data_IF_609209470220
#
_entry.id   IF_609209470220
#
_cell.length_a   1.000
_cell.length_b   1.000
_cell.length_c   1.000
_cell.angle_alpha   90.00
_cell.angle_beta   90.00
_cell.angle_gamma   90.00
#
_symmetry.space_group_name_H-M   'P 1'
#
loop_
_entity.id
_entity.type
_entity.pdbx_description
1 polymer ?
#
# COMPACT_ATOMS: atom_id res chain seq x y z
N UNK A 1 1.93 -31.05 46.71
CA UNK A 1 1.08 -29.51 46.76
C UNK A 1 1.56 -28.43 45.74
N UNK A 2 2.39 -29.12 44.60
CA UNK A 2 2.89 -28.36 43.44
C UNK A 2 1.53 -28.71 42.45
N UNK A 3 1.54 -29.73 42.17
CA UNK A 3 0.79 -30.31 40.69
C UNK A 3 -0.76 -29.28 40.75
N UNK A 4 -1.56 -29.14 41.85
CA UNK A 4 -2.61 -28.92 42.08
C UNK A 4 -2.78 -27.21 41.10
N UNK A 5 -1.97 -26.57 40.84
CA UNK A 5 -1.62 -24.81 41.05
C UNK A 5 -1.29 -24.84 38.97
N UNK A 6 -1.12 -25.90 38.72
CA UNK A 6 -0.74 -25.62 37.20
C UNK A 6 -1.64 -26.13 36.48
N UNK A 7 -2.55 -26.82 36.89
CA UNK A 7 -3.75 -27.12 36.11
C UNK A 7 -4.71 -25.84 36.16
N UNK A 8 -5.07 -25.20 37.02
CA UNK A 8 -5.82 -24.34 37.30
C UNK A 8 -5.67 -23.26 36.18
N UNK A 9 -4.23 -22.58 36.45
CA UNK A 9 -4.09 -21.86 35.52
C UNK A 9 -4.10 -22.12 34.16
N UNK A 10 -4.08 -23.32 33.32
CA UNK A 10 -4.12 -23.51 32.02
C UNK A 10 -5.52 -23.88 31.54
N UNK A 11 -6.68 -23.96 32.41
CA UNK A 11 -7.97 -23.61 32.63
C UNK A 11 -8.62 -22.34 32.37
N UNK A 12 -7.68 -21.29 33.07
CA UNK A 12 -7.56 -19.80 33.08
C UNK A 12 -7.01 -19.35 31.71
N UNK A 13 -6.46 -19.82 31.18
CA UNK A 13 -5.85 -19.71 30.06
C UNK A 13 -6.78 -19.60 28.66
N UNK A 14 -6.88 -20.99 28.67
CA UNK A 14 -7.79 -21.74 27.88
C UNK A 14 -8.89 -20.59 27.73
N UNK A 15 -10.44 -20.56 28.80
CA UNK A 15 -10.93 -19.43 29.09
C UNK A 15 -10.75 -18.10 28.12
N UNK A 16 -9.61 -17.71 28.88
CA UNK A 16 -9.41 -16.31 27.96
C UNK A 16 -9.21 -15.87 26.65
N UNK A 17 -8.19 -17.09 25.81
CA UNK A 17 -8.64 -17.49 24.56
C UNK A 17 -9.86 -17.34 24.05
N UNK A 18 -10.66 -18.33 24.16
CA UNK A 18 -11.98 -18.55 24.11
C UNK A 18 -12.65 -17.08 24.10
N UNK A 19 -13.18 -16.41 25.03
CA UNK A 19 -13.52 -15.11 25.27
C UNK A 19 -13.19 -14.22 23.93
N UNK A 20 -12.18 -14.18 23.55
CA UNK A 20 -11.13 -13.28 22.99
C UNK A 20 -11.71 -13.53 21.22
N UNK A 21 -11.70 -14.78 21.22
CA UNK A 21 -12.25 -15.36 19.69
C UNK A 21 -13.67 -15.02 19.49
N UNK A 22 -14.82 -15.29 20.68
CA UNK A 22 -16.00 -14.89 20.87
C UNK A 22 -16.00 -13.66 20.48
N UNK A 23 -15.33 -12.65 20.79
CA UNK A 23 -15.65 -11.08 20.72
C UNK A 23 -14.66 -10.52 19.17
N UNK A 24 -13.92 -11.47 18.39
CA UNK A 24 -13.62 -11.21 17.68
C UNK A 24 -14.31 -11.81 16.67
N UNK A 25 -15.18 -12.50 16.54
CA UNK A 25 -15.74 -12.97 15.38
C UNK A 25 -17.32 -11.83 15.36
N UNK A 26 -17.84 -12.01 16.76
CA UNK A 26 -18.98 -10.73 16.92
C UNK A 26 -18.91 -9.19 16.35
N UNK A 27 -17.86 -9.24 16.66
CA UNK A 27 -17.19 -7.66 16.05
C UNK A 27 -17.12 -7.84 14.17
N UNK A 28 -16.60 -8.72 13.84
CA UNK A 28 -16.41 -8.97 12.51
C UNK A 28 -17.74 -8.89 12.01
N UNK A 29 -18.80 -9.38 12.63
CA UNK A 29 -20.30 -9.64 12.22
C UNK A 29 -21.02 -8.41 11.95
N UNK A 30 -20.72 -7.60 12.84
CA UNK A 30 -21.10 -6.68 13.15
C UNK A 30 -20.66 -5.67 12.01
N UNK A 31 -19.36 -5.29 11.62
CA UNK A 31 -18.68 -4.64 10.60
C UNK A 31 -19.24 -5.12 9.31
N UNK A 32 -19.34 -6.96 9.00
CA UNK A 32 -19.83 -6.94 7.30
C UNK A 32 -21.65 -7.20 7.59
N UNK A 33 -22.17 -6.75 8.43
CA UNK A 33 -23.56 -6.13 8.10
C UNK A 33 -23.48 -5.03 7.81
N UNK A 34 -22.98 -4.16 8.51
CA UNK A 34 -22.69 -2.77 8.20
C UNK A 34 -22.23 -2.21 6.60
N UNK A 35 -21.15 -2.70 6.21
CA UNK A 35 -20.82 -3.12 5.22
C UNK A 35 -22.05 -3.08 4.24
N UNK A 36 -22.75 -4.27 4.19
CA UNK A 36 -23.64 -4.88 3.31
C UNK A 36 -24.81 -3.48 3.54
N UNK A 37 -24.91 -2.93 4.60
CA UNK A 37 -26.03 -2.24 4.59
C UNK A 37 -25.59 -0.76 3.76
N UNK A 38 -24.19 -0.78 4.05
CA UNK A 38 -23.76 0.77 3.28
C UNK A 38 -23.52 0.35 1.92
N UNK A 39 -23.25 -0.76 1.29
CA UNK A 39 -23.52 -1.20 -0.13
C UNK A 39 -25.15 -1.32 -0.63
N UNK A 40 -25.76 -1.84 -0.17
CA UNK A 40 -27.18 -1.77 -0.40
C UNK A 40 -27.97 -0.08 -0.58
N UNK A 41 -27.43 0.65 0.22
CA UNK A 41 -27.92 1.99 -0.08
C UNK A 41 -26.86 3.22 -1.20
N UNK A 42 -25.82 2.39 -1.30
CA UNK A 42 -24.95 2.87 -2.48
C UNK A 42 -25.31 2.32 -3.55
N UNK A 43 -26.53 1.43 -3.86
CA UNK A 43 -26.63 0.47 -4.69
C UNK A 43 -28.16 -0.01 -4.90
N UNK A 44 -29.41 1.34 -5.28
CA UNK A 44 -30.47 0.60 -4.81
C UNK A 44 -30.80 0.18 -6.55
N UNK A 45 -30.49 0.86 -7.72
CA UNK A 45 -30.67 0.40 -8.50
C UNK A 45 -30.07 -1.01 -9.45
N UNK A 46 -29.59 -1.60 -8.19
CA UNK A 46 -29.01 -2.98 -9.02
C UNK A 46 -29.15 -3.69 -7.74
N UNK A 47 -30.42 -3.55 -6.76
CA UNK A 47 -30.89 -4.16 -5.60
C UNK A 47 -31.00 -5.45 -5.75
N UNK A 48 -32.24 -5.80 -6.60
CA UNK A 48 -32.64 -6.88 -7.26
C UNK A 48 -31.77 -8.26 -8.04
N UNK A 49 -30.36 -7.86 -8.99
CA UNK A 49 -29.83 -8.32 -9.07
C UNK A 49 -28.22 -8.77 -8.29
N UNK A 50 -28.21 -7.81 -7.19
CA UNK A 50 -27.28 -8.18 -6.06
C UNK A 50 -27.71 -9.52 -5.68
N UNK A 51 -26.38 -10.04 -5.03
CA UNK A 51 -26.29 -11.24 -4.50
C UNK A 51 -25.26 -11.29 -3.42
N UNK A 52 -25.41 -11.28 -1.87
CA UNK A 52 -24.73 -11.43 -0.75
C UNK A 52 -24.91 -12.70 0.21
N UNK A 53 -23.55 -13.43 0.08
CA UNK A 53 -23.36 -14.33 0.55
C UNK A 53 -21.97 -14.21 1.69
N UNK A 54 -22.74 -15.22 2.77
CA UNK A 54 -21.34 -14.92 3.92
C UNK A 54 -20.51 -16.56 4.30
N UNK A 55 -19.42 -16.98 3.05
CA UNK A 55 -18.89 -18.32 2.74
C UNK A 55 -19.05 -18.79 4.64
N UNK A 56 -19.22 -19.93 4.47
CA UNK A 56 -19.35 -21.22 5.43
C UNK A 56 -17.90 -21.25 6.32
N UNK A 57 -17.06 -21.82 5.07
CA UNK A 57 -15.58 -21.52 5.77
C UNK A 57 -14.46 -20.62 5.89
N UNK A 58 -15.56 -19.16 5.52
CA UNK A 58 -14.46 -17.75 6.21
C UNK A 58 -15.73 -16.72 6.77
N UNK A 59 -16.02 -17.15 7.71
CA UNK A 59 -17.15 -16.36 8.50
C UNK A 59 -16.83 -14.98 7.86
N UNK A 60 -15.63 -14.44 8.58
CA UNK A 60 -15.07 -12.93 8.48
C UNK A 60 -15.16 -12.89 7.24
N UNK A 61 -15.97 -12.98 6.21
CA UNK A 61 -15.88 -12.55 4.75
C UNK A 61 -17.95 -12.29 4.11
N UNK A 62 -17.65 -11.04 3.71
CA UNK A 62 -18.96 -10.57 2.83
C UNK A 62 -18.55 -10.87 1.22
N UNK A 63 -19.47 -11.03 0.46
CA UNK A 63 -19.12 -11.43 -1.05
C UNK A 63 -20.30 -10.94 -1.58
N UNK A 64 -19.94 -9.80 -2.47
CA UNK A 64 -21.32 -9.40 -2.84
C UNK A 64 -21.13 -9.54 -5.11
N UNK A 65 -21.66 -10.13 -5.29
CA UNK A 65 -21.85 -10.56 -6.93
C UNK A 65 -22.83 -9.88 -7.26
N UNK A 66 -22.33 -9.00 -8.74
CA UNK A 66 -23.31 -8.65 -9.87
C UNK A 66 -23.21 -9.34 -11.20
N UNK A 67 -24.35 -10.06 -11.76
CA UNK A 67 -23.91 -10.73 -12.90
C UNK A 67 -22.72 -11.53 -13.14
N UNK A 68 -22.16 -12.47 -11.98
CA UNK A 68 -21.60 -13.54 -11.70
C UNK A 68 -21.81 -14.97 -12.68
N UNK A 69 -20.89 -15.97 -12.98
CA UNK A 69 -20.71 -16.46 -13.46
C UNK A 69 -19.69 -17.92 -13.21
N UNK A 70 -19.95 -19.21 -13.47
CA UNK A 70 -18.87 -20.14 -13.32
C UNK A 70 -17.89 -20.21 -15.00
N UNK A 71 -16.45 -20.05 -14.41
CA UNK A 71 -15.50 -20.66 -15.09
C UNK A 71 -14.69 -21.68 -15.11
N UNK A 72 -13.82 -22.23 -16.22
CA UNK A 72 -12.77 -22.96 -16.38
C UNK A 72 -11.50 -22.11 -16.31
N UNK A 73 -11.00 -21.92 -15.26
CA UNK A 73 -9.64 -21.29 -15.23
C UNK A 73 -8.30 -21.84 -14.53
N UNK A 74 -7.43 -21.77 -15.57
CA UNK A 74 -6.03 -22.67 -15.65
C UNK A 74 -5.11 -21.50 -14.91
N UNK A 75 -5.10 -21.73 -14.08
CA UNK A 75 -3.96 -20.84 -12.81
C UNK A 75 -2.34 -20.90 -13.63
N UNK A 76 -1.95 -19.50 -13.19
CA UNK A 76 -0.73 -19.29 -13.84
C UNK A 76 0.21 -19.08 -12.09
N UNK A 77 1.31 -19.55 -12.25
CA UNK A 77 2.53 -19.13 -11.42
C UNK A 77 2.82 -17.87 -10.81
N UNK A 78 3.97 -17.97 -10.31
CA UNK A 78 4.43 -16.50 -10.40
C UNK A 78 5.73 -16.45 -11.46
N UNK A 79 5.87 -17.48 -12.21
CA UNK A 79 6.80 -17.63 -13.64
C UNK A 79 6.32 -17.70 -14.41
N UNK A 80 4.79 -17.23 -14.86
CA UNK A 80 4.04 -17.14 -15.73
C UNK A 80 3.26 -18.58 -16.78
N UNK A 81 3.99 -19.79 -16.01
CA UNK A 81 4.00 -21.33 -16.19
C UNK A 81 1.81 -21.29 -16.06
N UNK A 82 1.53 -21.57 -16.76
CA UNK A 82 0.11 -21.95 -16.99
C UNK A 82 -0.13 -23.66 -16.57
N UNK A 83 -0.76 -23.92 -15.11
CA UNK A 83 -1.35 -25.30 -14.87
C UNK A 83 -1.90 -25.83 -15.89
N UNK A 84 -1.96 -27.54 -15.94
CA UNK A 84 -2.50 -27.78 -17.13
C UNK A 84 -3.76 -28.76 -16.27
N UNK A 85 -4.09 -28.41 -14.73
CA UNK A 85 -5.21 -28.99 -14.05
C UNK A 85 -5.87 -27.63 -14.13
N UNK A 86 -7.04 -27.60 -15.12
CA UNK A 86 -8.07 -26.73 -14.57
C UNK A 86 -8.88 -26.42 -13.42
N UNK A 87 -9.55 -25.53 -12.87
CA UNK A 87 -10.27 -25.55 -11.70
C UNK A 87 -11.55 -24.40 -12.29
N UNK A 88 -12.96 -24.65 -11.55
CA UNK A 88 -13.90 -24.22 -11.37
C UNK A 88 -13.48 -22.88 -11.07
N UNK A 89 -13.86 -21.64 -10.90
CA UNK A 89 -13.65 -20.18 -10.27
C UNK A 89 -15.11 -19.58 -10.44
N UNK A 90 -15.96 -18.86 -9.79
CA UNK A 90 -16.79 -18.17 -9.84
C UNK A 90 -16.27 -16.49 -10.02
N UNK A 91 -16.71 -16.04 -11.07
CA UNK A 91 -16.07 -14.58 -11.31
C UNK A 91 -17.08 -13.59 -12.08
N UNK A 92 -16.94 -12.41 -12.56
CA UNK A 92 -17.52 -11.48 -13.39
C UNK A 92 -17.89 -11.95 -14.83
N UNK A 93 -19.04 -11.86 -15.36
CA UNK A 93 -19.34 -11.67 -16.47
C UNK A 93 -18.79 -9.86 -17.40
N UNK A 94 -18.65 -10.08 -18.30
CA UNK A 94 -17.93 -9.08 -18.83
C UNK A 94 -18.95 -7.71 -18.60
N UNK A 95 -19.78 -7.63 -17.82
CA UNK A 95 -20.42 -6.32 -17.67
C UNK A 95 -20.85 -6.39 -16.03
N UNK A 96 -20.52 -7.46 -15.77
CA UNK A 96 -20.35 -7.83 -14.00
C UNK A 96 -19.03 -7.44 -13.34
N UNK A 97 -19.49 -7.72 -11.61
CA UNK A 97 -18.34 -7.35 -11.05
C UNK A 97 -18.37 -8.78 -9.57
N UNK A 98 -17.50 -9.24 -8.92
CA UNK A 98 -17.70 -9.66 -7.64
C UNK A 98 -16.63 -8.97 -6.76
N UNK A 99 -17.33 -8.23 -5.50
CA UNK A 99 -16.60 -7.44 -4.71
C UNK A 99 -16.40 -8.82 -3.32
N UNK A 100 -15.40 -9.05 -2.94
CA UNK A 100 -14.86 -9.95 -1.52
C UNK A 100 -14.53 -8.93 -0.43
N UNK A 101 -14.84 -9.03 0.47
CA UNK A 101 -14.56 -8.10 1.83
C UNK A 101 -14.07 -8.81 2.45
N UNK A 102 -13.15 -8.97 3.44
CA UNK A 102 -12.69 -9.79 4.39
C UNK A 102 -12.08 -8.98 5.66
N UNK A 103 -12.71 -9.32 6.90
CA UNK A 103 -12.51 -8.66 8.17
C UNK A 103 -11.15 -9.32 8.69
N UNK A 104 -10.29 -8.71 8.93
CA UNK A 104 -8.64 -9.17 9.39
C UNK A 104 -8.34 -8.46 10.75
N UNK A 105 -7.43 -8.87 11.43
CA UNK A 105 -7.05 -8.31 12.53
C UNK A 105 -5.78 -7.30 12.23
N UNK A 106 -5.55 -6.10 12.20
CA UNK A 106 -4.29 -4.76 11.97
C UNK A 106 -3.40 -5.31 12.34
N UNK A 107 -3.01 -6.61 12.92
CA UNK A 107 -1.45 -6.77 13.02
C UNK A 107 -1.49 -7.93 11.55
N UNK A 108 -2.12 -8.79 10.60
CA UNK A 108 -2.22 -9.34 9.93
C UNK A 108 -1.25 -8.76 8.74
N UNK A 109 -0.46 -9.01 8.18
CA UNK A 109 0.24 -8.50 7.09
C UNK A 109 -0.21 -9.02 5.98
N UNK A 110 -0.88 -8.29 5.10
CA UNK A 110 -1.30 -8.50 3.60
C UNK A 110 -0.14 -8.02 2.50
N UNK A 111 0.01 -8.70 1.23
CA UNK A 111 0.85 -8.82 0.46
C UNK A 111 0.71 -7.14 -0.37
N UNK A 112 -0.64 -6.92 -0.36
CA UNK A 112 -1.76 -5.80 -0.82
C UNK A 112 -1.21 -4.98 -0.14
N UNK A 113 -0.59 -4.24 0.83
CA UNK A 113 -0.49 -2.99 1.32
C UNK A 113 -0.55 -1.87 0.28
N UNK A 114 -0.07 -1.79 -1.01
CA UNK A 114 -0.81 -0.94 -2.08
C UNK A 114 -1.48 -1.70 -2.80
N UNK A 115 -2.49 -0.72 -3.25
CA UNK A 115 -3.46 -0.66 -4.56
C UNK A 115 -2.89 -1.82 -5.53
N UNK A 116 -2.87 -3.20 -5.92
CA UNK A 116 -2.86 -3.59 -6.97
C UNK A 116 -3.77 -4.38 -8.12
N UNK A 117 -3.65 -4.47 -9.18
CA UNK A 117 -4.57 -5.30 -9.91
C UNK A 117 -3.80 -5.87 -10.79
N UNK A 118 -4.41 -7.31 -10.65
CA UNK A 118 -4.21 -8.76 -11.20
C UNK A 118 -4.57 -8.86 -12.55
N UNK A 119 -4.11 -9.24 -13.24
CA UNK A 119 -4.73 -9.75 -14.90
C UNK A 119 -5.44 -11.37 -14.93
N UNK A 120 -6.24 -11.81 -14.44
CA UNK A 120 -6.72 -12.71 -14.97
C UNK A 120 -6.98 -13.19 -15.93
N UNK A 121 -7.35 -14.12 -16.43
CA UNK A 121 -7.80 -14.56 -17.89
C UNK A 121 -9.26 -14.24 -18.57
N UNK A 122 -9.87 -13.99 -17.35
CA UNK A 122 -11.17 -13.22 -18.08
C UNK A 122 -11.33 -11.80 -16.85
N UNK A 123 -11.00 -11.50 -16.76
CA UNK A 123 -11.28 -10.78 -15.71
C UNK A 123 -10.22 -9.45 -15.32
N UNK A 124 -10.65 -8.70 -14.63
CA UNK A 124 -9.53 -7.70 -13.87
C UNK A 124 -9.99 -7.68 -12.09
N UNK A 125 -8.63 -7.98 -11.40
CA UNK A 125 -9.00 -7.75 -9.94
C UNK A 125 -8.30 -6.93 -9.51
N UNK A 126 -8.95 -5.95 -8.97
CA UNK A 126 -8.11 -4.69 -8.11
C UNK A 126 -8.02 -5.51 -6.68
N UNK A 127 -7.09 -5.35 -5.87
CA UNK A 127 -6.83 -5.42 -4.49
C UNK A 127 -6.90 -4.12 -3.86
N UNK A 128 -6.80 -4.22 -2.61
CA UNK A 128 -6.93 -3.23 -1.78
C UNK A 128 -7.23 -3.40 -0.15
N UNK A 129 -6.82 -2.50 0.17
CA UNK A 129 -6.52 -2.83 1.82
C UNK A 129 -7.39 -1.01 2.65
N UNK A 130 -8.52 -1.30 3.54
CA UNK A 130 -9.37 0.24 4.64
C UNK A 130 -9.19 -0.20 5.63
N UNK A 131 -9.29 0.57 6.65
CA UNK A 131 -8.78 0.60 7.87
C UNK A 131 -9.93 0.92 8.34
N UNK A 132 -11.26 0.78 8.87
CA UNK A 132 -12.45 1.61 9.05
C UNK A 132 -11.81 2.01 10.43
N UNK A 133 -11.90 3.20 11.44
CA UNK A 133 -11.37 3.80 12.15
C UNK A 133 -11.93 3.77 13.73
N UNK A 134 -10.96 3.21 14.65
CA UNK A 134 -11.43 3.03 16.08
C UNK A 134 -12.16 1.30 16.10
N UNK A 135 -11.33 0.64 14.82
CA UNK A 135 -12.18 -0.83 14.92
C UNK A 135 -11.11 -1.41 15.62
N UNK A 136 -9.64 -1.21 15.32
CA UNK A 136 -8.54 -2.18 15.40
C UNK A 136 -8.21 -3.44 13.93
N UNK A 137 -9.01 -2.71 13.35
CA UNK A 137 -9.39 -4.39 11.79
C UNK A 137 -9.24 -3.85 11.21
N UNK A 138 -8.75 -4.55 9.26
CA UNK A 138 -8.71 -3.54 8.59
C UNK A 138 -9.12 -4.94 7.55
N UNK A 139 -10.45 -4.16 6.69
CA UNK A 139 -10.66 -4.55 5.52
C UNK A 139 -10.29 -4.84 4.37
N UNK A 140 -9.66 -6.34 4.13
CA UNK A 140 -8.97 -7.09 2.64
C UNK A 140 -10.11 -6.84 1.92
N UNK A 141 -10.09 -5.85 0.56
CA UNK A 141 -10.92 -5.90 -0.50
C UNK A 141 -10.26 -6.04 -1.75
N UNK A 142 -10.97 -7.39 -2.62
CA UNK A 142 -10.97 -8.01 -3.19
C UNK A 142 -12.15 -7.56 -5.10
N UNK A 143 -11.80 -6.90 -5.56
CA UNK A 143 -12.89 -6.44 -6.59
C UNK A 143 -12.54 -7.07 -7.88
N UNK A 144 -13.52 -7.62 -8.18
CA UNK A 144 -13.35 -8.42 -9.73
C UNK A 144 -14.07 -8.08 -10.42
N UNK A 145 -13.95 -7.34 -12.02
CA UNK A 145 -14.62 -6.67 -12.71
C UNK A 145 -14.61 -7.17 -13.93
N UNK A 146 -15.74 -7.55 -15.31
CA UNK A 146 -15.48 -7.71 -16.27
C UNK A 146 -15.00 -6.30 -17.06
N UNK A 147 -14.27 -6.44 -17.80
CA UNK A 147 -13.68 -5.35 -18.95
C UNK A 147 -15.07 -4.46 -19.68
N UNK A 148 -16.19 -4.27 -19.39
CA UNK A 148 -17.54 -3.79 -19.76
C UNK A 148 -18.29 -3.37 -19.00
N UNK A 149 -17.83 -3.33 -17.36
CA UNK A 149 -18.78 -3.03 -16.36
C UNK A 149 -19.24 -1.87 -16.63
N UNK A 150 -20.10 -1.19 -16.45
CA UNK A 150 -20.60 0.12 -16.66
C UNK A 150 -19.89 1.26 -15.70
N UNK A 151 -19.46 2.15 -16.30
CA UNK A 151 -18.15 3.03 -15.91
C UNK A 151 -18.98 3.84 -14.59
N UNK A 152 -20.40 4.40 -14.77
CA UNK A 152 -21.13 4.82 -13.44
C UNK A 152 -20.87 3.63 -11.89
N UNK A 153 -21.11 2.71 -12.38
CA UNK A 153 -21.18 1.63 -11.58
C UNK A 153 -19.64 1.29 -10.67
N UNK A 154 -18.87 1.20 -11.62
CA UNK A 154 -17.65 1.10 -11.74
C UNK A 154 -16.86 2.53 -10.37
N UNK A 155 -17.29 3.58 -10.90
CA UNK A 155 -16.86 4.93 -10.27
C UNK A 155 -18.09 4.87 -8.72
N UNK A 156 -18.96 4.08 -8.65
CA UNK A 156 -19.36 4.58 -7.21
C UNK A 156 -18.86 2.84 -6.29
N UNK A 157 -18.22 2.18 -7.10
CA UNK A 157 -17.58 0.84 -6.40
C UNK A 157 -16.03 1.05 -5.55
N UNK A 158 -15.88 2.54 -6.54
CA UNK A 158 -13.93 2.82 -6.01
C UNK A 158 -14.37 3.97 -5.08
N UNK A 159 -15.59 5.17 -5.20
CA UNK A 159 -16.10 5.61 -4.17
C UNK A 159 -16.33 4.91 -3.02
N UNK A 160 -17.08 3.62 -2.52
CA UNK A 160 -17.89 2.99 -1.32
C UNK A 160 -16.53 2.01 -1.04
N UNK A 161 -15.15 2.15 -2.04
CA UNK A 161 -14.67 0.94 -1.33
C UNK A 161 -13.52 2.20 -0.78
N UNK A 162 -13.49 3.56 -0.92
CA UNK A 162 -12.55 4.27 -0.18
C UNK A 162 -13.50 4.59 0.67
N UNK A 163 -14.57 5.01 0.63
CA UNK A 163 -15.97 5.74 2.39
C UNK A 163 -15.81 4.64 3.56
N UNK A 164 -15.66 3.32 2.84
CA UNK A 164 -15.13 1.90 4.09
C UNK A 164 -13.70 2.32 5.21
N UNK A 165 -13.26 3.01 4.53
CA UNK A 165 -11.20 3.45 5.71
C UNK A 165 -11.86 4.67 6.17
N UNK A 166 -12.83 5.29 5.86
CA UNK A 166 -13.71 7.25 6.40
C UNK A 166 -14.38 6.80 7.39
N UNK A 167 -13.95 6.54 8.77
CA UNK A 167 -14.85 6.64 9.44
C UNK A 167 -15.82 7.74 9.95
N UNK A 168 -16.79 7.71 10.16
CA UNK A 168 -17.52 9.11 10.18
C UNK A 168 -16.95 10.08 11.45
N UNK A 169 -16.20 10.05 12.14
CA UNK A 169 -15.60 11.17 12.63
C UNK A 169 -14.21 11.39 12.17
N UNK A 170 -13.98 11.39 11.05
CA UNK A 170 -13.56 11.94 10.18
C UNK A 170 -13.88 13.13 9.27
N UNK A 171 -15.21 13.29 8.86
CA UNK A 171 -16.02 13.96 8.38
C UNK A 171 -16.30 15.53 8.63
N UNK A 172 -16.24 15.48 10.29
CA UNK A 172 -16.54 17.07 11.17
C UNK A 172 -15.42 17.74 11.90
N UNK A 173 -14.22 17.02 11.70
CA UNK A 173 -13.56 17.93 13.09
C UNK A 173 -12.04 18.34 12.30
N UNK A 174 -11.23 19.29 12.61
CA UNK A 174 -9.64 19.20 12.67
C UNK A 174 -9.51 18.09 13.55
N UNK A 175 -8.02 17.37 13.30
CA UNK A 175 -7.94 16.69 13.89
C UNK A 175 -7.07 16.68 15.50
N UNK A 176 -7.95 16.41 16.42
CA UNK A 176 -7.51 16.87 17.60
C UNK A 176 -6.29 16.04 18.19
N UNK A 177 -4.74 16.44 18.70
CA UNK A 177 -3.96 15.78 19.10
C UNK A 177 -3.98 15.02 19.69
N UNK A 178 -3.26 13.44 19.43
CA UNK A 178 -3.85 12.29 19.75
C UNK A 178 -3.30 11.99 20.77
N UNK A 179 -4.59 11.24 21.27
CA UNK A 179 -4.30 10.51 22.77
C UNK A 179 -3.01 9.52 23.34
N UNK A 180 -2.09 9.77 23.46
CA UNK A 180 -0.63 9.16 23.87
C UNK A 180 -1.20 7.64 24.54
N UNK A 181 -1.72 6.34 23.64
CA UNK A 181 -1.86 4.87 24.31
C UNK A 181 -2.27 3.89 22.95
N UNK A 182 -2.88 4.84 21.83
CA UNK A 182 -2.28 3.75 20.71
C UNK A 182 -1.52 3.41 20.37
N UNK A 183 -0.53 1.41 20.56
CA UNK A 183 0.42 0.62 19.75
C UNK A 183 0.53 1.22 18.80
N UNK A 184 2.03 1.19 18.55
CA UNK A 184 2.75 1.88 16.58
C UNK A 184 2.20 1.13 15.60
N UNK A 185 0.96 1.74 15.29
CA UNK A 185 0.43 1.81 13.88
C UNK A 185 1.61 1.86 13.20
N UNK A 186 2.01 0.57 12.55
CA UNK A 186 3.26 0.69 11.61
C UNK A 186 3.05 0.97 10.09
N UNK A 187 3.26 2.84 10.14
CA UNK A 187 2.37 3.80 9.36
C UNK A 187 3.50 3.63 8.30
N UNK A 188 2.89 3.26 6.98
CA UNK A 188 3.69 2.88 5.71
C UNK A 188 4.93 3.87 5.95
N UNK A 189 5.80 3.53 5.32
CA UNK A 189 7.55 3.43 5.22
C UNK A 189 7.88 5.21 4.66
N UNK A 190 7.70 6.26 6.24
CA UNK A 190 7.54 7.51 5.57
C UNK A 190 9.47 8.04 5.05
N UNK A 191 9.60 8.54 4.20
CA UNK A 191 10.73 9.08 3.33
C UNK A 191 11.24 10.33 4.48
N UNK A 192 12.05 10.63 4.60
CA UNK A 192 13.15 11.29 5.53
C UNK A 192 12.43 12.75 5.39
N UNK A 193 11.47 13.19 4.78
CA UNK A 193 11.12 14.62 4.87
C UNK A 193 9.32 14.69 5.63
N UNK A 194 9.36 13.40 6.20
CA UNK A 194 8.04 13.01 6.75
C UNK A 194 6.67 12.70 6.31
N UNK A 195 6.92 12.57 4.55
CA UNK A 195 5.75 12.21 3.71
C UNK A 195 5.80 10.70 3.63
N UNK A 196 4.46 10.04 3.38
CA UNK A 196 4.55 8.47 2.63
C UNK A 196 5.57 8.27 1.46
N UNK A 197 6.31 7.58 1.16
CA UNK A 197 7.04 7.70 -0.22
C UNK A 197 6.00 7.38 -1.42
N UNK A 198 6.20 8.04 -2.33
CA UNK A 198 5.73 8.25 -3.76
C UNK A 198 4.38 9.05 -3.32
N UNK A 199 4.81 10.21 -2.64
CA UNK A 199 3.82 11.27 -2.18
C UNK A 199 4.07 12.61 -2.78
N UNK A 200 3.63 13.31 -3.50
CA UNK A 200 3.41 14.40 -4.31
C UNK A 200 3.90 15.49 -3.66
N UNK A 201 5.15 16.01 -3.40
CA UNK A 201 5.72 17.30 -2.58
C UNK A 201 6.41 18.46 -3.50
N UNK A 202 6.67 19.35 -2.61
CA UNK A 202 7.52 20.63 -3.08
C UNK A 202 7.97 20.90 -2.17
N UNK A 203 9.39 20.51 -2.63
CA UNK A 203 10.60 21.00 -1.78
C UNK A 203 11.44 22.06 -2.08
N UNK A 204 12.26 22.28 -0.98
CA UNK A 204 13.03 23.64 -1.18
C UNK A 204 14.20 23.71 -0.27
N UNK A 205 14.81 23.90 -1.14
CA UNK A 205 16.81 24.23 -0.57
C UNK A 205 17.83 24.61 -1.02
N UNK A 206 18.68 24.46 -0.64
CA UNK A 206 20.15 24.69 -1.43
C UNK A 206 20.99 23.62 -1.70
N UNK A 207 21.89 23.62 -2.58
CA UNK A 207 23.16 22.72 -3.17
C UNK A 207 23.92 22.52 -1.87
N UNK A 208 24.02 21.57 -1.26
CA UNK A 208 25.39 21.47 -0.45
C UNK A 208 26.55 21.57 -1.24
N UNK A 209 27.56 22.14 -0.96
CA UNK A 209 28.72 22.82 -1.11
C UNK A 209 29.82 22.14 -0.52
N UNK A 210 30.72 21.43 -0.55
CA UNK A 210 31.64 20.84 -0.01
C UNK A 210 31.33 19.66 1.06
N UNK A 211 32.71 19.15 1.79
CA UNK A 211 32.65 17.85 1.91
C UNK A 211 32.18 16.16 1.57
N UNK A 212 32.01 15.27 2.12
CA UNK A 212 32.05 14.24 1.08
C UNK A 212 30.37 13.76 1.18
N UNK A 213 29.91 14.78 0.38
CA UNK A 213 28.57 14.82 -0.13
C UNK A 213 28.10 14.12 -1.50
N UNK A 214 27.05 13.53 -1.80
CA UNK A 214 27.01 13.15 -3.16
C UNK A 214 26.79 14.36 -4.20
N UNK A 215 26.96 14.39 -5.12
CA UNK A 215 26.21 15.06 -6.12
C UNK A 215 24.83 15.43 -5.99
N UNK A 216 24.30 16.48 -6.41
CA UNK A 216 23.19 17.06 -6.08
C UNK A 216 22.33 16.56 -5.48
N UNK A 217 23.24 16.79 -3.59
CA UNK A 217 22.31 16.60 -1.96
C UNK A 217 21.68 18.01 -2.07
N UNK A 218 20.95 17.93 -2.06
CA UNK A 218 19.65 19.23 -1.65
C UNK A 218 20.15 19.16 -0.57
N UNK A 219 20.40 20.29 0.57
CA UNK A 219 20.06 20.87 1.93
C UNK A 219 18.46 21.45 2.18
N UNK A 220 17.27 20.71 2.61
CA UNK A 220 16.14 21.11 2.23
C UNK A 220 15.70 21.62 3.22
N UNK A 221 15.06 22.44 3.79
CA UNK A 221 14.49 23.34 5.24
C UNK A 221 13.05 23.48 4.60
N UNK A 222 12.83 24.06 3.74
CA UNK A 222 10.93 23.74 3.69
C UNK A 222 10.55 22.46 2.69
N UNK A 223 9.19 21.95 3.26
CA UNK A 223 8.47 20.62 2.36
C UNK A 223 6.78 21.40 2.51
N UNK A 224 6.49 21.32 1.08
CA UNK A 224 4.86 21.88 0.85
C UNK A 224 5.12 23.35 1.66
N UNK A 225 5.84 24.40 1.29
CA UNK A 225 5.88 25.42 2.13
C UNK A 225 5.96 25.53 3.45
N UNK A 226 6.15 24.50 4.32
CA UNK A 226 6.41 24.48 5.76
C UNK A 226 7.75 24.09 6.38
N UNK A 227 8.44 25.17 6.58
CA UNK A 227 9.81 25.25 7.11
C UNK A 227 9.90 23.81 8.37
N UNK A 228 11.00 22.91 7.84
CA UNK A 228 11.27 21.88 8.94
C UNK A 228 11.93 22.45 9.97
N UNK A 229 12.12 22.02 11.36
CA UNK A 229 12.60 22.36 12.32
C UNK A 229 14.21 22.21 11.90
N UNK A 230 14.77 20.67 11.54
CA UNK A 230 16.09 21.15 11.09
C UNK A 230 16.26 20.65 9.53
N UNK A 231 17.34 21.49 8.85
CA UNK A 231 17.50 21.08 7.54
C UNK A 231 17.84 19.58 7.42
N UNK A 232 17.39 19.10 6.14
CA UNK A 232 17.41 18.04 5.77
C UNK A 232 18.30 17.59 4.69
N UNK A 233 19.23 16.74 4.22
CA UNK A 233 19.94 16.65 3.25
C UNK A 233 19.87 15.17 2.75
N UNK A 234 19.06 15.80 1.62
CA UNK A 234 18.49 14.74 0.40
C UNK A 234 19.25 14.57 -1.08
N UNK A 235 19.13 13.34 -1.21
CA UNK A 235 19.82 13.04 -2.59
C UNK A 235 18.90 13.66 -3.46
N UNK A 236 18.96 14.71 -4.14
CA UNK A 236 18.32 14.65 -5.82
C UNK A 236 18.29 14.16 -7.03
N UNK A 237 17.23 12.92 -7.50
CA UNK A 237 17.34 12.64 -8.70
C UNK A 237 16.41 13.08 -9.68
N UNK A 238 16.40 13.01 -11.41
CA UNK A 238 15.17 13.34 -11.86
C UNK A 238 14.71 12.51 -12.71
N UNK A 239 13.26 12.77 -13.28
CA UNK A 239 13.04 11.75 -14.19
C UNK A 239 11.83 12.83 -14.57
N UNK A 240 11.47 12.35 -16.27
CA UNK A 240 10.94 13.29 -16.90
C UNK A 240 9.64 11.68 -17.63
N UNK A 241 8.44 12.16 -18.05
CA UNK A 241 7.55 11.91 -18.53
C UNK A 241 7.85 11.78 -20.11
N UNK A 242 7.52 10.64 -20.90
CA UNK A 242 7.91 10.38 -22.47
C UNK A 242 6.81 8.79 -22.88
N UNK A 243 5.90 8.86 -23.79
CA UNK A 243 5.07 7.83 -23.96
C UNK A 243 4.61 7.27 -22.90
N UNK A 244 3.84 8.12 -21.81
CA UNK A 244 3.49 7.52 -20.87
C UNK A 244 4.18 6.48 -20.04
N UNK A 245 5.66 6.88 -20.12
CA UNK A 245 6.77 6.09 -19.32
C UNK A 245 7.07 7.21 -18.68
N UNK A 246 8.07 6.87 -17.51
CA UNK A 246 8.90 7.52 -16.40
C UNK A 246 10.35 7.26 -16.66
N UNK A 247 10.68 8.47 -17.46
CA UNK A 247 12.23 8.07 -17.43
C UNK A 247 12.82 8.77 -17.15
N UNK A 248 14.58 8.25 -16.72
CA UNK A 248 15.73 9.25 -15.84
C UNK A 248 15.93 10.28 -16.71
N UNK A 249 15.89 11.64 -16.11
CA UNK A 249 16.23 13.07 -16.47
C UNK A 249 17.89 13.14 -15.92
N UNK A 250 18.47 14.27 -16.35
CA UNK A 250 19.67 14.44 -15.43
C UNK A 250 19.18 16.27 -15.30
N UNK A 251 19.80 16.77 -13.65
CA UNK A 251 19.95 17.97 -13.53
C UNK A 251 20.76 18.38 -12.79
N UNK A 252 21.16 19.66 -13.64
CA UNK A 252 22.44 20.19 -12.33
C UNK A 252 21.99 21.30 -11.31
N UNK A 253 22.11 21.25 -10.28
CA UNK A 253 21.48 21.98 -9.58
C UNK A 253 22.32 23.40 -9.28
N UNK A 254 22.00 24.34 -9.11
CA UNK A 254 23.00 25.59 -9.32
C UNK A 254 23.55 25.62 -7.86
N UNK A 255 24.82 26.05 -7.65
CA UNK A 255 25.37 25.91 -6.29
C UNK A 255 25.05 27.70 -5.73
N UNK A 256 24.94 27.24 -4.55
CA UNK A 256 24.42 28.52 -3.17
C UNK A 256 22.87 29.13 -4.08
N UNK A 257 22.45 28.62 -4.74
CA UNK A 257 20.77 28.98 -5.57
C UNK A 257 19.98 28.34 -4.78
N UNK A 258 18.65 28.90 -4.34
CA UNK A 258 17.51 28.07 -3.62
C UNK A 258 16.91 27.84 -4.90
N UNK A 259 16.82 26.26 -5.00
CA UNK A 259 15.84 25.27 -6.09
C UNK A 259 14.57 25.48 -5.63
N UNK A 260 13.36 24.94 -6.00
CA UNK A 260 12.27 24.77 -5.90
C UNK A 260 11.72 23.81 -6.71
N UNK A 261 11.56 22.39 -6.38
CA UNK A 261 11.46 21.07 -7.04
C UNK A 261 10.25 20.37 -6.69
N UNK A 262 9.61 19.96 -7.60
CA UNK A 262 8.29 19.31 -7.38
C UNK A 262 8.18 17.84 -7.75
N UNK A 263 8.32 16.96 -7.07
CA UNK A 263 8.40 15.26 -6.88
C UNK A 263 7.58 14.31 -5.80
N UNK A 264 8.73 13.29 -5.22
CA UNK A 264 8.44 12.81 -4.46
C UNK A 264 9.33 11.61 -3.78
N UNK A 265 9.39 11.38 -2.54
CA UNK A 265 10.47 10.68 -2.24
C UNK A 265 10.18 9.13 -2.63
N UNK A 266 11.38 8.20 -3.15
CA UNK A 266 11.40 7.23 -3.25
C UNK A 266 12.55 6.55 -2.37
N UNK A 267 13.22 5.23 -2.37
CA UNK A 267 13.86 4.34 -1.09
C UNK A 267 14.58 3.69 -2.39
N UNK A 268 15.81 3.22 -2.63
CA UNK A 268 15.97 2.27 -2.84
C UNK A 268 17.03 1.36 -2.15
N UNK A 269 17.08 0.15 -2.30
CA UNK A 269 18.43 -0.43 -1.24
C UNK A 269 20.21 -0.45 -1.96
N UNK A 270 20.59 0.19 -1.28
CA UNK A 270 22.09 0.13 -1.80
C UNK A 270 23.12 -0.61 -0.79
N UNK A 271 24.00 -0.98 -1.29
CA UNK A 271 25.30 -2.02 -0.69
C UNK A 271 24.74 -3.28 -1.32
N UNK A 272 25.94 -4.28 -0.50
CA UNK A 272 25.31 -5.57 -0.76
C UNK A 272 24.80 -6.12 0.26
N UNK A 273 23.56 -6.86 -0.56
CA UNK A 273 22.62 -7.75 0.56
C UNK A 273 23.80 -9.05 0.98
N UNK A 274 23.54 -8.92 2.67
CA UNK A 274 24.33 -10.10 3.32
C UNK A 274 23.98 -11.00 2.71
N UNK A 275 23.16 -11.92 2.29
CA UNK A 275 22.23 -13.02 1.75
C UNK A 275 23.70 -13.21 0.40
N UNK A 276 24.15 -12.56 -0.04
CA UNK A 276 24.96 -12.37 -1.23
C UNK A 276 26.27 -12.95 -1.02
N UNK A 277 26.61 -12.51 0.15
CA UNK A 277 28.10 -13.17 1.11
C UNK A 277 27.66 -14.24 1.94
N UNK A 278 26.71 -14.62 1.81
CA UNK A 278 26.12 -15.77 2.66
C UNK A 278 26.40 -17.18 0.82
N UNK A 279 25.74 -16.58 -0.05
CA UNK A 279 25.81 -16.99 -0.97
C UNK A 279 26.97 -17.49 -1.43
N UNK A 280 27.65 -16.71 -2.19
CA UNK A 280 29.50 -16.37 -2.09
C UNK A 280 30.39 -17.29 -1.52
N UNK A 281 29.87 -17.39 -0.18
CA UNK A 281 30.62 -18.13 0.46
C UNK A 281 30.26 -20.02 0.33
N UNK A 282 28.85 -20.07 0.47
CA UNK A 282 28.15 -21.85 -0.25
C UNK A 282 28.62 -22.04 -1.58
N UNK A 283 29.10 -21.50 -2.41
CA UNK A 283 29.33 -21.55 -4.20
C UNK A 283 30.47 -21.30 -3.37
N UNK A 284 31.76 -20.86 -3.25
CA UNK A 284 33.01 -20.89 -2.82
C UNK A 284 33.22 -19.79 -3.78
N UNK A 285 33.17 -18.97 -4.07
CA UNK A 285 33.43 -17.85 -4.81
C UNK A 285 34.77 -17.05 -4.26
N UNK A 286 35.55 -17.05 -5.32
CA UNK A 286 37.22 -16.28 -4.58
C UNK A 286 37.09 -15.37 -4.70
N UNK A 287 36.36 -14.06 -5.33
CA UNK A 287 35.81 -12.90 -5.57
C UNK A 287 34.53 -12.94 -5.20
N UNK A 288 34.67 -11.72 -4.13
CA UNK A 288 33.15 -11.45 -3.52
C UNK A 288 32.69 -10.18 -3.83
N UNK A 289 31.74 -9.61 -4.12
CA UNK A 289 31.20 -8.63 -4.54
C UNK A 289 31.16 -7.52 -3.22
N UNK A 290 32.24 -6.50 -3.42
CA UNK A 290 32.38 -5.28 -2.14
C UNK A 290 31.39 -4.51 -2.63
N UNK A 291 30.72 -3.44 -1.89
CA UNK A 291 30.95 -2.07 -1.67
C UNK A 291 31.11 -1.61 -0.95
N UNK A 292 31.40 -0.16 -1.06
CA UNK A 292 31.99 0.82 0.02
C UNK A 292 30.79 1.27 0.83
N UNK A 293 29.70 1.09 1.13
CA UNK A 293 28.42 1.37 1.37
C UNK A 293 28.08 -0.28 1.81
N UNK A 294 27.77 -0.29 3.31
CA UNK A 294 26.99 -1.00 3.90
C UNK A 294 25.21 -1.71 3.22
N UNK A 295 24.62 -2.54 3.54
CA UNK A 295 23.41 -2.43 2.65
C UNK A 295 21.89 -1.75 3.87
N UNK A 296 22.01 -1.11 3.32
CA UNK A 296 20.94 0.01 4.02
C UNK A 296 20.02 0.80 2.70
N UNK A 297 18.27 0.85 3.39
CA UNK A 297 17.86 1.83 2.77
C UNK A 297 18.70 3.03 2.40
N UNK A 298 18.21 3.68 1.55
CA UNK A 298 18.40 5.10 1.09
C UNK A 298 17.34 5.84 0.56
N UNK A 299 17.00 6.60 0.67
CA UNK A 299 15.89 8.20 0.36
C UNK A 299 16.77 8.56 -0.67
N UNK A 300 15.88 9.23 -1.79
CA UNK A 300 15.80 10.00 -2.63
C UNK A 300 15.03 10.54 -3.22
N UNK A 301 15.21 11.80 -3.84
CA UNK A 301 13.89 13.02 -3.74
C UNK A 301 13.85 12.48 -5.81
N UNK A 302 12.78 12.43 -6.14
CA UNK A 302 13.08 12.37 -7.70
C UNK A 302 11.81 13.69 -7.77
N UNK A 303 12.52 14.72 -8.57
CA UNK A 303 11.95 15.48 -8.88
C UNK A 303 11.12 15.16 -10.58
N UNK A 304 10.42 15.83 -10.54
CA UNK A 304 9.24 15.75 -11.72
C UNK A 304 9.77 17.24 -12.55
N UNK A 305 9.12 18.20 -11.44
CA UNK A 305 9.12 19.53 -12.40
C UNK A 305 10.07 20.58 -11.35
N UNK A 306 10.76 21.49 -12.17
CA UNK A 306 11.32 22.60 -11.57
C UNK A 306 10.92 23.75 -11.30
N UNK A 307 10.61 24.75 -10.06
CA UNK A 307 9.93 25.66 -10.08
C UNK A 307 10.54 26.91 -10.32
N UNK A 308 11.75 26.71 -9.72
CA UNK A 308 13.01 27.65 -9.46
C UNK A 308 14.48 27.00 -9.19
N UNK A 309 15.12 27.59 -9.58
CA UNK A 309 15.47 28.88 -10.34
C UNK A 309 14.80 29.06 -11.66
N UNK A 310 14.80 30.26 -12.67
CA UNK A 310 14.12 30.22 -13.43
C UNK A 310 15.70 29.93 -14.42
N UNK A 311 15.04 28.92 -15.80
CA UNK A 311 15.91 27.93 -16.83
C UNK A 311 16.57 27.10 -16.32
N UNK A 312 16.34 26.47 -15.12
CA UNK A 312 16.68 25.14 -14.14
C UNK A 312 15.79 23.95 -15.01
N UNK A 313 16.22 23.15 -15.62
CA UNK A 313 15.69 22.05 -16.42
C UNK A 313 16.02 20.44 -16.08
N UNK A 314 15.15 19.95 -16.35
CA UNK A 314 15.34 18.60 -16.37
C UNK A 314 15.70 18.23 -18.11
N UNK A 315 17.05 17.56 -17.95
CA UNK A 315 17.89 17.59 -18.75
C UNK A 315 17.04 16.11 -19.60
N UNK A 316 16.68 15.73 -20.97
CA UNK A 316 16.60 14.76 -21.54
C UNK A 316 17.71 13.95 -21.65
N UNK A 317 18.68 12.42 -21.62
CA UNK A 317 19.44 11.70 -22.37
C UNK A 317 19.31 12.56 -23.71
N UNK A 318 19.93 12.48 -24.39
CA UNK A 318 20.01 12.56 -25.41
C UNK A 318 20.87 10.88 -25.82
N UNK A 319 20.09 10.22 -26.87
CA UNK A 319 20.71 9.05 -27.06
C UNK A 319 21.85 8.82 -28.05
#
# INVERSE_FOLDING_TARGET
MKAFSLVTAVFFAIGALAAHAEDTATQADSLLQRVEEDFRAAFPDLADELRFEYPQHYPSTLVVDYRTRKFTVYGRSMTGEVSEQPHEAVGPTHVGFRLQISVQDDSVVNQAMMPQSLREPYWVTDLSERHPAGTGKQLFCRLSRGGRLDQDVLGRLTTFQINLGEGEHDRLQPAPSEPAGAGPRRSAPRGQLGAPLGYPLTIEGVLVTGGKVESNTLLVDNVNGQRLAEPVSVVVSCSYVEDHNLRRGRIALPAKTRCVLRGYEEFTMIGVPPAVHQLADQLGWEERPLSPTPWQWRTTFVALDVVAPAGLEIERPTD
#
